data_IF_033562647521
#
_entry.id   IF_033562647521
#
_cell.length_a   1.000
_cell.length_b   1.000
_cell.length_c   1.000
_cell.angle_alpha   90.00
_cell.angle_beta   90.00
_cell.angle_gamma   90.00
#
_symmetry.space_group_name_H-M   'P 1'
#
loop_
_entity.id
_entity.type
_entity.pdbx_description
1 polymer ?
#
# COMPACT_ATOMS: atom_id res chain seq x y z
N UNK A 1 20.30 -13.26 25.73
CA UNK A 1 19.10 -13.93 25.71
C UNK A 1 18.20 -12.84 24.98
N UNK A 2 18.30 -12.53 23.95
CA UNK A 2 17.12 -11.78 24.02
C UNK A 2 16.21 -11.66 22.21
N UNK A 3 16.40 -13.05 21.83
CA UNK A 3 15.42 -13.34 20.51
C UNK A 3 13.80 -13.77 20.69
N UNK A 4 13.78 -14.09 21.79
CA UNK A 4 12.36 -14.22 22.32
C UNK A 4 11.36 -13.57 22.02
N UNK A 5 11.33 -12.06 21.93
CA UNK A 5 10.23 -10.97 22.02
C UNK A 5 9.73 -10.97 20.41
N UNK A 6 10.79 -11.30 19.23
CA UNK A 6 10.51 -10.65 18.11
C UNK A 6 9.50 -11.61 17.66
N UNK A 7 9.51 -12.72 17.69
CA UNK A 7 9.10 -14.10 17.21
C UNK A 7 7.32 -13.41 17.25
N UNK A 8 6.81 -13.50 18.66
CA UNK A 8 5.29 -13.29 18.97
C UNK A 8 5.37 -11.79 18.78
N UNK A 9 5.08 -10.63 18.28
CA UNK A 9 5.05 -9.62 17.40
C UNK A 9 4.44 -9.85 15.96
N UNK A 10 5.93 -10.44 15.22
CA UNK A 10 5.91 -10.84 14.38
C UNK A 10 3.95 -11.56 14.08
N UNK A 11 3.87 -12.86 14.65
CA UNK A 11 2.77 -13.48 14.71
C UNK A 11 1.20 -13.00 14.40
N UNK A 12 1.41 -11.89 15.77
CA UNK A 12 0.30 -10.88 15.60
C UNK A 12 -0.11 -10.03 14.35
N UNK A 13 1.32 -9.38 13.52
CA UNK A 13 1.08 -8.43 12.57
C UNK A 13 0.60 -9.39 11.62
N UNK A 14 0.67 -10.71 11.25
CA UNK A 14 0.98 -11.61 10.31
C UNK A 14 -0.40 -12.39 10.46
N UNK A 15 -0.62 -12.42 11.75
CA UNK A 15 -2.50 -12.60 11.80
C UNK A 15 -3.48 -11.50 11.37
N UNK A 16 -3.05 -10.11 11.89
CA UNK A 16 -4.10 -9.61 11.73
C UNK A 16 -4.08 -9.35 10.35
N UNK A 17 -2.83 -8.84 9.84
CA UNK A 17 -3.07 -9.09 7.83
C UNK A 17 -3.90 -10.06 7.51
N UNK A 18 -3.99 -11.52 8.10
CA UNK A 18 -4.26 -12.44 7.25
C UNK A 18 -5.80 -12.13 7.85
N UNK A 19 -6.55 -11.65 8.53
CA UNK A 19 -7.90 -11.81 9.29
C UNK A 19 -8.36 -10.41 7.74
N UNK A 20 -7.82 -9.56 8.03
CA UNK A 20 -8.17 -7.98 6.97
C UNK A 20 -8.30 -8.75 5.85
N UNK A 21 -7.26 -9.61 4.96
CA UNK A 21 -6.94 -9.97 3.81
C UNK A 21 -8.30 -10.82 3.46
N UNK A 22 -9.16 -12.11 4.24
CA UNK A 22 -9.39 -12.83 4.66
C UNK A 22 -11.41 -12.03 4.45
N UNK A 23 -11.52 -10.82 5.21
CA UNK A 23 -12.28 -9.97 5.59
C UNK A 23 -12.75 -9.13 3.72
N UNK A 24 -11.73 -8.81 3.59
CA UNK A 24 -11.41 -7.89 1.76
C UNK A 24 -11.78 -8.71 0.95
N UNK A 25 -11.20 -9.92 0.93
CA UNK A 25 -11.58 -11.49 -0.36
C UNK A 25 -13.11 -11.90 -0.28
N UNK A 26 -14.14 -11.64 1.19
CA UNK A 26 -15.46 -12.42 1.20
C UNK A 26 -16.03 -10.87 1.20
N UNK A 27 -16.03 -9.73 0.96
CA UNK A 27 -16.97 -8.46 0.39
C UNK A 27 -16.54 -8.16 -0.89
N UNK A 28 -15.81 -8.81 -1.75
CA UNK A 28 -16.18 -9.08 -2.82
C UNK A 28 -17.52 -8.93 -3.83
N UNK A 29 -17.91 -10.10 -3.32
CA UNK A 29 -19.35 -10.64 -4.20
C UNK A 29 -20.50 -9.47 -4.05
N UNK A 30 -19.77 -8.90 -2.85
CA UNK A 30 -21.06 -7.21 -2.48
C UNK A 30 -20.84 -5.84 -3.29
N UNK A 31 -19.66 -6.05 -3.75
CA UNK A 31 -19.18 -5.01 -4.46
C UNK A 31 -19.92 -5.46 -5.71
N UNK A 32 -20.80 -4.67 -6.42
CA UNK A 32 -21.65 -3.96 -7.81
C UNK A 32 -20.73 -2.88 -7.47
N UNK A 33 -19.65 -2.77 -8.89
CA UNK A 33 -19.07 -1.74 -9.94
C UNK A 33 -19.65 -0.32 -9.99
N UNK A 34 -19.91 0.18 -8.49
CA UNK A 34 -19.99 1.63 -8.57
C UNK A 34 -18.22 2.16 -8.18
N UNK A 35 -18.04 2.12 -9.72
CA UNK A 35 -16.18 2.76 -9.41
C UNK A 35 -16.55 4.38 -9.22
N UNK A 36 -16.42 4.46 -7.97
CA UNK A 36 -16.94 6.02 -7.74
C UNK A 36 -16.14 6.81 -8.34
N UNK A 37 -16.85 7.77 -9.12
CA UNK A 37 -16.68 8.75 -10.60
C UNK A 37 -15.81 9.44 -9.29
N UNK A 38 -14.99 9.88 -8.40
CA UNK A 38 -14.36 10.60 -7.45
C UNK A 38 -13.24 9.99 -7.32
N UNK A 39 -13.18 8.81 -7.59
CA UNK A 39 -11.15 8.25 -7.29
C UNK A 39 -10.49 9.12 -8.42
N UNK A 40 -9.36 9.38 -7.41
CA UNK A 40 -8.42 10.30 -8.13
C UNK A 40 -7.41 9.31 -9.29
N UNK A 41 -7.05 9.66 -10.36
CA UNK A 41 -5.79 8.77 -10.82
C UNK A 41 -4.50 9.65 -10.65
N UNK A 42 -3.97 8.97 -9.53
CA UNK A 42 -2.12 10.20 -9.74
C UNK A 42 -1.47 9.87 -11.34
N UNK A 43 -0.58 10.92 -11.74
CA UNK A 43 0.10 10.74 -13.02
C UNK A 43 1.39 10.29 -12.10
N UNK A 44 2.22 9.65 -13.43
CA UNK A 44 2.90 8.88 -13.31
C UNK A 44 4.61 9.59 -12.12
N UNK A 45 4.74 10.99 -13.22
CA UNK A 45 5.78 12.07 -13.36
C UNK A 45 5.35 12.45 -11.85
N UNK A 46 4.74 12.15 -10.88
CA UNK A 46 4.49 13.15 -9.17
C UNK A 46 4.51 12.01 -8.37
N UNK A 47 4.47 10.34 -8.63
CA UNK A 47 4.86 9.32 -8.14
C UNK A 47 5.85 9.50 -6.47
N UNK A 48 7.13 9.73 -6.93
CA UNK A 48 8.14 10.27 -6.57
C UNK A 48 7.79 10.75 -5.14
N UNK A 49 6.84 12.14 -5.80
CA UNK A 49 6.49 13.37 -4.67
C UNK A 49 5.63 12.76 -3.57
N UNK A 50 4.65 12.41 -4.45
CA UNK A 50 3.75 11.67 -3.95
C UNK A 50 3.68 10.51 -2.61
N UNK A 51 4.75 9.79 -2.50
CA UNK A 51 5.55 8.96 -2.33
C UNK A 51 6.36 9.38 -0.61
N UNK A 52 7.32 10.07 -0.88
CA UNK A 52 7.49 11.30 -0.11
C UNK A 52 6.64 11.71 1.20
N UNK A 53 5.39 12.28 0.63
CA UNK A 53 4.43 12.75 1.04
C UNK A 53 3.51 12.11 2.05
N UNK A 54 3.27 10.57 1.46
CA UNK A 54 2.91 9.38 2.10
C UNK A 54 3.95 8.95 3.47
N UNK A 55 4.80 8.80 3.07
CA UNK A 55 5.47 7.80 3.64
C UNK A 55 6.56 8.62 4.16
N UNK A 56 7.31 10.05 4.09
CA UNK A 56 8.19 10.34 5.14
C UNK A 56 7.54 11.23 5.84
N UNK A 57 6.65 12.24 5.36
CA UNK A 57 5.85 12.98 5.98
C UNK A 57 4.62 12.65 6.62
N UNK A 58 4.11 11.53 6.65
CA UNK A 58 2.93 10.84 6.96
C UNK A 58 1.65 11.66 6.46
N UNK A 59 1.83 12.08 5.39
CA UNK A 59 0.93 12.75 5.11
C UNK A 59 -0.36 12.05 4.90
N UNK A 60 -1.52 11.86 5.13
CA UNK A 60 -2.96 11.29 4.77
C UNK A 60 -3.42 11.82 3.65
N UNK A 61 -4.26 10.96 2.34
CA UNK A 61 -5.10 11.48 1.03
C UNK A 61 -5.81 11.80 1.57
N UNK A 62 -6.32 13.03 0.72
CA UNK A 62 -7.47 13.96 1.27
C UNK A 62 -8.70 13.66 0.19
N UNK A 63 -8.67 12.69 -0.49
CA UNK A 63 -9.57 12.26 -1.62
C UNK A 63 -9.20 10.62 -1.90
N UNK A 64 -10.26 9.97 -2.09
CA UNK A 64 -9.96 8.26 -2.24
C UNK A 64 -9.25 8.37 -3.81
N UNK A 65 -7.90 7.67 -3.81
CA UNK A 65 -7.38 7.71 -5.19
C UNK A 65 -7.03 5.65 -5.32
N UNK A 66 -7.25 6.08 -6.83
CA UNK A 66 -7.38 4.31 -6.97
C UNK A 66 -6.12 2.86 -6.31
N UNK A 67 -6.45 2.35 -6.11
CA UNK A 67 -5.12 1.29 -5.75
C UNK A 67 -4.31 1.67 -6.83
N UNK A 68 -4.22 0.76 -7.87
CA UNK A 68 -3.34 1.12 -8.87
C UNK A 68 -2.31 1.73 -8.99
N UNK A 69 -2.57 3.39 -8.68
CA UNK A 69 -2.21 4.56 -8.71
C UNK A 69 -1.53 4.12 -7.59
N UNK A 70 -2.10 3.95 -6.16
CA UNK A 70 -1.08 3.96 -4.89
C UNK A 70 -0.28 2.72 -4.82
N UNK A 71 0.05 1.50 -5.40
CA UNK A 71 1.08 0.36 -5.75
C UNK A 71 2.11 0.84 -6.71
N UNK A 72 1.92 1.92 -7.87
CA UNK A 72 2.95 2.92 -8.61
C UNK A 72 3.51 3.85 -7.85
N UNK A 73 2.63 4.54 -7.09
CA UNK A 73 3.61 5.53 -5.90
C UNK A 73 4.53 4.45 -4.97
N UNK A 74 4.06 3.77 -4.48
CA UNK A 74 4.90 2.91 -3.32
C UNK A 74 5.85 2.04 -4.50
N UNK A 75 5.77 1.44 -5.46
CA UNK A 75 6.98 0.85 -6.07
C UNK A 75 8.06 2.01 -6.83
N UNK A 76 7.37 3.11 -6.70
CA UNK A 76 8.06 4.60 -7.11
C UNK A 76 9.96 4.71 -6.22
N UNK A 77 8.79 4.71 -5.30
CA UNK A 77 9.37 4.92 -3.85
C UNK A 77 10.66 3.59 -3.81
N UNK A 78 9.95 2.39 -3.57
CA UNK A 78 10.58 1.63 -3.06
C UNK A 78 11.95 1.54 -3.92
N UNK A 79 11.74 1.76 -5.51
CA UNK A 79 12.81 1.63 -6.78
C UNK A 79 14.47 2.84 -6.08
N UNK A 80 13.28 3.65 -5.65
CA UNK A 80 14.60 5.05 -5.14
C UNK A 80 15.32 4.65 -4.20
N UNK A 81 14.42 3.74 -2.64
CA UNK A 81 15.08 3.76 -1.89
C UNK A 81 16.05 2.26 -1.47
N UNK A 82 16.32 1.55 -2.92
CA UNK A 82 16.75 0.26 -3.11
C UNK A 82 16.22 -1.12 -2.42
N UNK A 83 14.96 -0.55 -1.92
CA UNK A 83 14.20 -1.93 -1.62
C UNK A 83 13.71 -2.54 -2.59
N UNK A 84 13.70 -2.34 -3.87
CA UNK A 84 13.13 -3.06 -4.77
C UNK A 84 13.55 -3.02 -5.80
N UNK A 85 14.06 -4.30 -6.48
CA UNK A 85 15.08 -4.52 -7.51
C UNK A 85 14.53 -3.52 -8.44
N UNK A 86 15.45 -2.77 -9.47
CA UNK A 86 15.22 -1.73 -10.27
C UNK A 86 14.94 -2.87 -11.58
N UNK A 87 14.07 -2.89 -12.23
CA UNK A 87 13.83 -3.43 -13.55
C UNK A 87 14.89 -3.61 -14.07
N UNK A 88 15.30 -4.88 -14.25
CA UNK A 88 16.65 -4.38 -15.14
C UNK A 88 15.60 -4.55 -16.44
N UNK A 89 16.55 -3.38 -17.21
CA UNK A 89 16.39 -2.95 -18.81
C UNK A 89 17.17 -3.90 -19.73
#
# INVERSE_FOLDING_TARGET
MQETRNMQDWEVGVNEWYKRRSAWLLDHDKLTNEHSSNEVVISKDVYLNVYKMLVHQEQKLKRPVKLSSIVGVLKAGWVEEGFWPATSK
#
